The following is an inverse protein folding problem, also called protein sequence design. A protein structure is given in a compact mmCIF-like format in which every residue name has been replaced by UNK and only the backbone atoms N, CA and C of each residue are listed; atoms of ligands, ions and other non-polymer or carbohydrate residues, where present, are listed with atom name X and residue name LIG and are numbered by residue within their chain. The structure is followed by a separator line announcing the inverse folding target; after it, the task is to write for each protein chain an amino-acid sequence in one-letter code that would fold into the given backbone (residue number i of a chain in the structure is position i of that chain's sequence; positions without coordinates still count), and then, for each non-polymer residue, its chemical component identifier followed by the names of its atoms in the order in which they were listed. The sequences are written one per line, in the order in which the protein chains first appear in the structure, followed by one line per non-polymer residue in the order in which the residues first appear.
data_IF_637415452477
#
_entry.id   IF_637415452477
#
_cell.length_a   1.000
_cell.length_b   1.000
_cell.length_c   1.000
_cell.angle_alpha   90.00
_cell.angle_beta   90.00
_cell.angle_gamma   90.00
#
_symmetry.space_group_name_H-M   'P 1'
#
loop_
_entity.id
_entity.type
_entity.pdbx_description
1 polymer ?
#
# COMPACT_ATOMS: atom_id res chain seq x y z
N UNK A 1 -20.36 -16.20 13.96
CA UNK A 1 -18.67 -15.61 12.75
C UNK A 1 -17.31 -15.59 12.87
N UNK A 2 -16.34 -16.47 13.06
CA UNK A 2 -15.04 -16.30 13.03
C UNK A 2 -14.50 -15.02 12.38
N UNK A 3 -14.20 -14.04 12.76
CA UNK A 3 -13.79 -13.13 11.68
C UNK A 3 -12.25 -12.72 11.84
N UNK A 4 -11.63 -11.95 10.79
CA UNK A 4 -10.34 -12.01 11.54
C UNK A 4 -9.67 -10.38 11.67
N UNK A 5 -9.23 -10.50 12.89
CA UNK A 5 -8.94 -8.87 13.63
C UNK A 5 -7.36 -8.83 12.72
N UNK A 6 -6.88 -7.85 12.26
CA UNK A 6 -6.08 -7.24 12.22
C UNK A 6 -5.34 -6.02 12.24
N UNK A 7 -4.49 -5.41 12.67
CA UNK A 7 -3.73 -4.05 13.19
C UNK A 7 -2.80 -3.81 12.11
N UNK A 8 -2.95 -2.08 12.23
CA UNK A 8 -2.22 -1.53 11.47
C UNK A 8 -1.07 -0.16 12.30
N UNK A 9 -0.20 -0.54 11.49
CA UNK A 9 0.90 0.89 12.12
C UNK A 9 1.59 1.24 10.83
N UNK A 10 2.00 2.49 11.10
CA UNK A 10 2.70 3.20 10.10
C UNK A 10 3.93 3.65 10.48
N UNK A 11 5.18 3.92 9.82
CA UNK A 11 6.15 4.21 10.29
C UNK A 11 7.31 4.93 9.32
N UNK A 12 8.23 6.34 9.32
CA UNK A 12 8.60 6.77 8.50
C UNK A 12 10.18 6.11 8.33
N UNK A 13 9.86 6.10 7.25
CA UNK A 13 11.61 5.52 6.70
C UNK A 13 12.34 5.97 5.69
N UNK A 14 13.93 5.60 6.08
CA UNK A 14 14.19 6.84 5.06
C UNK A 14 15.72 5.50 3.76
N UNK A 15 16.08 5.85 2.92
CA UNK A 15 16.80 4.42 2.40
C UNK A 15 18.25 4.41 2.90
N UNK A 16 18.69 4.79 4.28
CA UNK A 16 19.57 4.25 5.19
C UNK A 16 18.83 2.92 5.59
N UNK A 17 17.84 2.74 5.92
CA UNK A 17 16.93 1.58 6.02
C UNK A 17 16.68 0.24 5.17
N UNK A 18 16.98 0.71 3.99
CA UNK A 18 17.20 -0.18 2.55
C UNK A 18 17.64 -1.22 2.88
N UNK A 19 17.11 -2.39 2.33
CA UNK A 19 18.63 -3.89 2.25
C UNK A 19 18.19 -4.07 0.69
N UNK A 20 19.70 -4.01 0.20
CA UNK A 20 19.72 -4.48 -1.09
C UNK A 20 19.20 -5.74 -1.60
N UNK A 21 18.30 -6.10 -2.75
CA UNK A 21 17.52 -7.28 -2.91
C UNK A 21 15.96 -7.47 -1.66
N UNK A 22 15.67 -6.45 -0.70
CA UNK A 22 14.86 -6.22 -0.10
C UNK A 22 13.55 -7.08 -1.01
N UNK A 23 12.67 -8.30 -0.36
CA UNK A 23 11.88 -9.36 -0.83
C UNK A 23 12.11 -10.21 0.02
N UNK A 24 10.75 -11.09 -0.42
CA UNK A 24 10.89 -12.38 0.65
C UNK A 24 9.85 -13.34 -0.13
N UNK A 25 9.07 -14.27 0.64
CA UNK A 25 8.40 -15.50 0.62
C UNK A 25 9.49 -16.32 0.23
N UNK A 26 8.79 -17.12 0.69
CA UNK A 26 9.01 -18.87 0.65
C UNK A 26 8.67 -19.27 -0.83
N UNK A 27 9.78 -19.58 -2.14
CA UNK A 27 9.82 -20.25 -3.24
C UNK A 27 9.12 -21.18 -3.05
N UNK A 28 9.04 -22.32 -2.38
CA UNK A 28 9.09 -23.61 -2.38
C UNK A 28 7.54 -23.76 -2.08
N UNK A 29 6.62 -22.35 -1.73
CA UNK A 29 5.52 -22.68 -1.21
C UNK A 29 4.84 -21.70 -2.14
N UNK A 30 5.62 -21.33 -3.56
CA UNK A 30 5.05 -20.40 -4.37
C UNK A 30 4.99 -19.24 -3.39
N UNK A 31 5.43 -18.48 -2.59
CA UNK A 31 5.53 -17.40 -2.49
C UNK A 31 6.45 -16.27 -2.58
N UNK A 32 6.02 -15.22 -3.28
CA UNK A 32 7.06 -14.49 -4.00
C UNK A 32 6.60 -12.67 -3.05
N UNK A 33 7.61 -12.06 -2.24
CA UNK A 33 7.53 -10.93 -1.75
C UNK A 33 8.19 -9.70 -2.63
N UNK A 34 7.42 -9.00 -3.19
CA UNK A 34 8.22 -8.10 -3.74
C UNK A 34 8.16 -6.24 -3.17
N UNK A 35 9.31 -5.61 -3.22
CA UNK A 35 8.62 -4.64 -2.09
C UNK A 35 8.94 -3.72 -3.50
N UNK A 36 7.86 -2.74 -3.18
CA UNK A 36 7.67 -1.44 -4.28
C UNK A 36 7.43 -0.38 -3.47
N UNK A 37 8.55 1.02 -4.09
CA UNK A 37 8.45 2.53 -3.84
C UNK A 37 7.65 2.89 -4.88
N UNK A 38 6.55 3.64 -4.32
CA UNK A 38 5.39 4.12 -5.40
C UNK A 38 5.48 5.51 -4.32
N UNK A 39 5.63 6.69 -5.61
CA UNK A 39 5.26 8.49 -5.48
C UNK A 39 4.59 8.36 -4.92
N UNK A 40 4.50 9.31 -3.86
CA UNK A 40 3.22 10.24 -2.97
C UNK A 40 2.15 10.51 -4.15
N UNK A 41 2.60 11.42 -4.96
CA UNK A 41 2.10 12.52 -6.14
C UNK A 41 1.10 10.91 -6.87
N UNK A 42 1.55 9.92 -6.39
CA UNK A 42 0.91 8.54 -7.42
C UNK A 42 -0.43 8.07 -6.73
N UNK A 43 -0.18 9.00 -5.41
CA UNK A 43 -0.93 7.96 -4.43
C UNK A 43 -2.35 7.27 -5.08
N UNK A 44 -3.39 8.43 -5.38
CA UNK A 44 -4.39 8.49 -6.23
C UNK A 44 -5.06 7.71 -7.00
N UNK A 45 -3.63 7.14 -7.92
CA UNK A 45 -3.33 5.88 -9.12
C UNK A 45 -3.86 4.79 -8.46
N UNK A 46 -3.18 4.37 -7.29
CA UNK A 46 -3.55 2.94 -6.75
C UNK A 46 -4.91 3.05 -5.81
N UNK A 47 -5.61 4.58 -5.24
CA UNK A 47 -6.84 4.28 -4.81
C UNK A 47 -8.04 3.98 -6.19
N UNK A 48 -7.64 4.75 -7.27
CA UNK A 48 -8.04 3.92 -8.25
C UNK A 48 -8.15 2.45 -9.49
N UNK A 49 -6.98 1.92 -9.33
CA UNK A 49 -6.33 0.98 -9.99
C UNK A 49 -6.50 -0.06 -8.98
N UNK A 50 -7.49 -0.11 -7.39
CA UNK A 50 -7.96 -0.84 -7.32
C UNK A 50 -9.01 -1.48 -8.02
N UNK A 51 -9.62 -0.79 -8.91
CA UNK A 51 -10.59 -1.30 -9.86
C UNK A 51 -9.78 -1.88 -11.54
N UNK A 52 -8.57 -2.17 -11.87
CA UNK A 52 -8.36 -2.50 -12.89
C UNK A 52 -7.63 -3.69 -12.53
N UNK A 53 -8.26 -4.42 -12.45
CA UNK A 53 -7.90 -5.99 -12.74
C UNK A 53 -8.03 -6.39 -14.84
N UNK A 54 -6.67 -6.44 -14.66
CA UNK A 54 -6.90 -7.09 -16.04
C UNK A 54 -8.20 -7.16 -17.26
N UNK A 55 -8.66 -6.33 -17.88
CA UNK A 55 -9.84 -7.20 -18.53
C UNK A 55 -10.37 -7.85 -19.39
N UNK A 56 -8.53 -8.53 -19.13
CA UNK A 56 -8.92 -9.96 -20.48
C UNK A 56 -8.68 -11.20 -19.27
N UNK A 57 -8.94 -10.89 -17.93
CA UNK A 57 -8.87 -11.63 -16.69
C UNK A 57 -10.58 -12.13 -16.55
N UNK A 58 -11.09 -13.32 -17.07
CA UNK A 58 -12.75 -13.70 -16.86
C UNK A 58 -12.82 -13.92 -15.45
N UNK A 59 -11.51 -13.62 -14.44
CA UNK A 59 -12.82 -13.33 -12.88
C UNK A 59 -11.65 -12.16 -12.30
N UNK A 60 -12.32 -11.22 -12.02
CA UNK A 60 -11.70 -10.44 -11.34
C UNK A 60 -11.60 -10.30 -10.13
N UNK A 61 -10.98 -11.71 -9.62
CA UNK A 61 -10.90 -11.42 -8.33
C UNK A 61 -9.96 -10.35 -7.74
N UNK A 62 -10.75 -9.84 -7.07
CA UNK A 62 -10.34 -8.33 -5.93
C UNK A 62 -9.60 -8.97 -5.19
N UNK A 63 -7.75 -8.71 -5.20
CA UNK A 63 -7.19 -9.76 -4.48
C UNK A 63 -7.63 -8.61 -2.80
N UNK A 64 -7.41 -10.04 -1.70
CA UNK A 64 -8.16 -9.49 -0.52
C UNK A 64 -7.32 -8.38 0.58
N UNK A 65 -5.98 -8.26 -0.58
CA UNK A 65 -5.17 -7.63 -0.19
C UNK A 65 -5.55 -5.89 -0.43
N UNK A 66 -6.59 -5.85 -0.79
CA UNK A 66 -7.01 -4.43 -1.84
C UNK A 66 -7.70 -3.38 -0.45
N UNK A 67 -8.31 -4.30 0.42
CA UNK A 67 -9.13 -3.66 0.91
C UNK A 67 -8.30 -2.73 2.44
N UNK A 68 -7.22 -3.28 2.98
CA UNK A 68 -6.25 -2.95 3.87
C UNK A 68 -5.02 -1.85 3.23
N UNK A 69 -4.44 -2.32 2.20
CA UNK A 69 -4.03 -1.28 1.18
C UNK A 69 -4.45 0.29 1.09
N UNK A 70 -6.17 -0.26 0.19
CA UNK A 70 -6.85 1.02 0.67
C UNK A 70 -7.12 1.76 1.69
N UNK A 71 -7.14 1.07 2.72
CA UNK A 71 -7.72 1.65 3.78
C UNK A 71 -6.48 2.19 4.55
N UNK A 72 -5.14 1.68 4.21
CA UNK A 72 -4.04 2.24 4.73
C UNK A 72 -3.13 3.77 3.89
N UNK A 73 -3.52 3.47 2.73
CA UNK A 73 -3.38 4.71 2.12
C UNK A 73 -4.37 5.81 2.23
N UNK A 74 -5.79 5.61 2.06
CA UNK A 74 -6.52 6.95 2.77
C UNK A 74 -6.13 7.16 3.60
N UNK A 75 -5.76 6.31 5.27
CA UNK A 75 -5.20 7.15 6.34
C UNK A 75 -4.30 7.65 5.96
N UNK A 76 -3.49 7.58 5.85
CA UNK A 76 -1.63 8.16 5.06
C UNK A 76 -2.35 9.34 4.41
N UNK A 77 -3.02 9.67 3.71
CA UNK A 77 -3.59 10.72 2.90
C UNK A 77 -4.11 11.88 4.00
N UNK A 78 -4.96 11.58 4.61
CA UNK A 78 -5.69 12.37 5.82
C UNK A 78 -5.06 12.35 7.37
N UNK A 79 -4.51 11.87 7.14
CA UNK A 79 -3.90 12.02 8.98
C UNK A 79 -2.59 12.06 9.15
N UNK A 80 -1.40 12.00 7.65
CA UNK A 80 -0.11 12.36 7.86
C UNK A 80 0.20 13.31 6.69
N UNK A 81 -0.34 13.43 5.29
CA UNK A 81 -0.16 14.66 4.48
C UNK A 81 -0.99 15.57 4.64
N UNK A 82 -2.44 15.26 5.47
CA UNK A 82 -3.44 16.43 5.06
C UNK A 82 -2.48 17.39 6.71
N UNK A 83 -1.87 16.73 7.32
CA UNK A 83 -1.44 17.10 8.55
C UNK A 83 -0.15 17.82 8.03
N UNK A 84 0.76 17.56 7.65
CA UNK A 84 1.64 18.29 6.64
C UNK A 84 1.68 19.94 6.46
N UNK A 85 0.33 19.57 5.64
CA UNK A 85 -0.08 20.45 4.72
C UNK A 85 -0.53 21.92 5.73
N UNK A 86 -1.13 21.88 6.87
CA UNK A 86 -1.89 22.45 7.55
C UNK A 86 -0.43 23.13 8.08
N UNK A 87 0.35 22.43 8.36
CA UNK A 87 1.61 23.06 9.43
C UNK A 87 2.77 23.74 8.57
N UNK A 88 2.81 23.33 7.07
CA UNK A 88 3.40 24.60 6.08
C UNK A 88 2.45 25.03 5.19
N UNK A 89 1.79 26.17 6.30
CA UNK A 89 1.02 27.28 5.20
C UNK A 89 1.61 28.01 4.29
N UNK A 90 0.47 28.75 3.11
CA UNK A 90 2.06 29.31 2.08
C UNK A 90 2.57 30.80 2.71
N UNK A 91 3.77 30.54 2.19
CA UNK A 91 4.32 31.26 2.20
C UNK A 91 3.76 33.17 1.64
#
# INVERSE_FOLDING_TARGET
MLGNKMTMFCVDVTNAHKVEGAGGGNPSEGEVIEVIDWPLSELDKLLLQGSYLDPSTESPEIPETVASLLFAVMWYKQNVLGRKFHQEGPS
#
